data_IF_326951093233
#
_entry.id   IF_326951093233
#
_cell.length_a   1.000
_cell.length_b   1.000
_cell.length_c   1.000
_cell.angle_alpha   90.00
_cell.angle_beta   90.00
_cell.angle_gamma   90.00
#
_symmetry.space_group_name_H-M   'P 1'
#
loop_
_entity.id
_entity.type
_entity.pdbx_description
1 polymer ?
#
# COMPACT_ATOMS: atom_id res chain seq x y z
N UNK A 1 -9.14 22.39 -7.22
CA UNK A 1 -10.45 22.32 -5.80
C UNK A 1 -11.36 23.23 -6.84
N UNK A 2 -12.59 22.52 -6.67
CA UNK A 2 -14.24 22.88 -6.98
C UNK A 2 -14.50 24.24 -6.11
N UNK A 3 -14.77 25.30 -6.37
CA UNK A 3 -15.25 26.29 -5.52
C UNK A 3 -16.29 26.71 -6.14
N UNK A 4 -17.39 26.27 -4.82
CA UNK A 4 -18.92 26.72 -4.83
C UNK A 4 -18.83 27.70 -3.85
N UNK A 5 -19.46 28.95 -4.89
CA UNK A 5 -19.68 29.55 -4.28
C UNK A 5 -19.22 30.69 -3.25
N UNK A 6 -17.88 30.94 -3.44
CA UNK A 6 -16.53 31.49 -3.10
C UNK A 6 -16.17 31.59 -1.51
N UNK A 7 -16.79 29.90 -1.06
CA UNK A 7 -15.75 29.04 0.05
C UNK A 7 -15.36 27.75 0.13
N UNK A 8 -14.31 27.74 0.38
CA UNK A 8 -13.88 26.66 -0.30
C UNK A 8 -14.71 25.04 0.29
N UNK A 9 -14.87 24.11 -0.72
CA UNK A 9 -15.74 23.10 -0.73
C UNK A 9 -15.50 22.52 0.55
N UNK A 10 -14.32 21.87 0.91
CA UNK A 10 -13.92 21.74 2.50
C UNK A 10 -13.10 22.68 3.02
N UNK A 11 -13.17 23.14 4.76
CA UNK A 11 -12.56 23.93 5.22
C UNK A 11 -11.31 23.53 6.10
N UNK A 12 -11.36 21.27 6.24
CA UNK A 12 -10.40 21.14 6.85
C UNK A 12 -10.80 19.57 6.66
N UNK A 13 -9.31 18.92 6.44
CA UNK A 13 -9.18 17.54 6.37
C UNK A 13 -10.63 16.94 6.61
N UNK A 14 -10.97 16.95 8.33
CA UNK A 14 -11.73 16.56 8.95
C UNK A 14 -12.96 16.75 8.30
N UNK A 15 -13.28 17.75 8.20
CA UNK A 15 -14.42 18.39 7.53
C UNK A 15 -14.94 17.50 5.87
N UNK A 16 -13.60 17.09 5.69
CA UNK A 16 -14.26 16.22 4.30
C UNK A 16 -14.40 14.63 4.47
N UNK A 17 -13.98 14.29 5.12
CA UNK A 17 -13.92 12.95 6.16
C UNK A 17 -15.30 12.93 6.61
N UNK A 18 -15.91 13.89 7.39
CA UNK A 18 -17.47 14.01 8.26
C UNK A 18 -18.67 13.87 6.75
N UNK A 19 -18.24 15.05 6.24
CA UNK A 19 -19.44 14.80 4.93
C UNK A 19 -19.06 13.75 3.96
N UNK A 20 -17.88 13.32 3.95
CA UNK A 20 -17.77 12.03 2.50
C UNK A 20 -18.51 10.36 3.73
N UNK A 21 -18.41 10.41 4.99
CA UNK A 21 -19.10 9.84 5.63
C UNK A 21 -20.44 9.61 5.88
N UNK A 22 -20.98 10.90 5.97
CA UNK A 22 -22.52 11.17 5.79
C UNK A 22 -23.13 11.09 4.47
N UNK A 23 -22.58 11.52 3.42
CA UNK A 23 -23.18 11.30 1.94
C UNK A 23 -22.85 10.27 0.95
N UNK A 24 -22.19 9.46 1.75
CA UNK A 24 -21.66 8.39 0.58
C UNK A 24 -21.62 7.02 1.53
N UNK A 25 -21.23 6.95 2.57
CA UNK A 25 -21.25 5.77 3.49
C UNK A 25 -20.22 5.54 3.88
N UNK A 26 -19.49 4.48 5.11
CA UNK A 26 -18.41 4.47 5.82
C UNK A 26 -17.21 3.42 4.08
N UNK A 27 -18.64 2.31 3.48
CA UNK A 27 -17.86 2.08 2.00
C UNK A 27 -17.00 3.03 0.87
N UNK A 28 -17.41 4.35 1.10
CA UNK A 28 -17.01 4.96 -0.34
C UNK A 28 -15.50 5.19 0.00
N UNK A 29 -14.84 5.15 1.90
CA UNK A 29 -13.70 5.32 1.94
C UNK A 29 -12.78 4.26 1.26
N UNK A 30 -13.41 2.68 0.85
CA UNK A 30 -12.70 1.86 0.80
C UNK A 30 -12.81 1.71 -0.35
N UNK A 31 -13.46 2.64 -1.30
CA UNK A 31 -13.35 2.23 -3.14
C UNK A 31 -12.23 2.44 -3.46
N UNK A 32 -11.15 3.39 -3.42
CA UNK A 32 -9.99 3.21 -3.51
C UNK A 32 -8.70 1.84 -2.80
N UNK A 33 -8.88 1.31 -1.64
CA UNK A 33 -8.86 0.27 -1.37
C UNK A 33 -8.12 -0.61 -2.19
N UNK A 34 -8.78 -1.34 -3.46
CA UNK A 34 -8.87 -2.69 -3.92
C UNK A 34 -7.24 -1.87 -5.02
N UNK A 35 -7.66 -0.93 -5.85
CA UNK A 35 -6.74 -0.30 -6.54
C UNK A 35 -4.96 -0.14 -5.70
N UNK A 36 -5.15 0.59 -4.59
CA UNK A 36 -3.88 0.63 -3.81
C UNK A 36 -3.42 -0.64 -3.66
N UNK A 37 -4.46 -1.97 -3.25
CA UNK A 37 -3.68 -2.89 -2.49
C UNK A 37 -3.02 -3.82 -3.46
N UNK A 38 -4.11 -3.73 -5.06
CA UNK A 38 -3.45 -4.57 -5.88
C UNK A 38 -1.83 -4.01 -6.83
N UNK A 39 -1.56 -2.57 -6.58
CA UNK A 39 -0.47 -2.34 -6.91
C UNK A 39 0.41 -2.27 -5.92
N UNK A 40 0.34 -2.36 -4.30
CA UNK A 40 1.15 -2.56 -3.42
C UNK A 40 2.11 -4.01 -3.37
N UNK A 41 0.20 -5.40 -3.29
CA UNK A 41 0.82 -6.58 -3.33
C UNK A 41 2.15 -7.01 -4.37
N UNK A 42 2.22 -6.97 -5.58
CA UNK A 42 3.07 -7.78 -6.51
C UNK A 42 4.66 -6.41 -6.03
N UNK A 43 4.28 -5.46 -5.50
CA UNK A 43 5.79 -4.95 -5.39
C UNK A 43 6.23 -5.38 -4.26
N UNK A 44 5.39 -5.87 -3.15
CA UNK A 44 6.21 -6.00 -1.87
C UNK A 44 6.58 -7.87 -2.06
N UNK A 45 5.88 -8.64 -3.21
CA UNK A 45 5.72 -10.15 -2.92
C UNK A 45 7.51 -10.26 -4.20
N UNK A 46 7.37 -9.24 -5.60
CA UNK A 46 8.78 -8.95 -5.80
C UNK A 46 10.13 -8.77 -5.32
N UNK A 47 9.93 -7.73 -4.20
CA UNK A 47 10.66 -7.76 -2.96
C UNK A 47 11.42 -8.87 -2.57
N UNK A 48 10.45 -9.27 -1.94
CA UNK A 48 10.72 -10.66 -0.73
C UNK A 48 11.34 -11.43 -2.24
N UNK A 49 10.97 -12.22 -3.08
CA UNK A 49 11.37 -12.99 -3.81
C UNK A 49 13.28 -12.66 -4.07
N UNK A 50 13.22 -11.22 -4.55
CA UNK A 50 14.31 -10.82 -4.95
C UNK A 50 15.58 -10.88 -3.85
N UNK A 51 15.20 -10.56 -1.99
CA UNK A 51 15.80 -10.53 -0.93
C UNK A 51 16.17 -12.52 -0.48
N UNK A 52 15.19 -13.18 -0.73
CA UNK A 52 15.32 -14.81 -0.81
C UNK A 52 16.51 -15.11 -1.84
N UNK A 53 16.36 -14.80 -3.09
CA UNK A 53 17.60 -15.16 -4.00
C UNK A 53 19.00 -14.31 -3.87
N UNK A 54 18.76 -13.00 -3.24
CA UNK A 54 20.26 -13.12 -3.06
C UNK A 54 20.48 -13.50 -1.79
N UNK A 55 19.37 -13.75 -0.62
CA UNK A 55 20.58 -14.29 0.29
C UNK A 55 20.78 -15.82 -0.01
N UNK A 56 20.24 -16.31 -0.60
CA UNK A 56 20.59 -18.06 -1.23
C UNK A 56 22.14 -17.70 -1.99
N UNK A 57 21.88 -16.78 -2.23
CA UNK A 57 23.09 -16.77 -3.28
C UNK A 57 24.58 -16.68 -2.14
N UNK A 58 24.09 -15.29 -1.29
CA UNK A 58 24.97 -15.10 -0.13
C UNK A 58 25.60 -16.54 0.69
N UNK A 59 24.69 -16.89 1.16
CA UNK A 59 24.86 -18.66 1.49
C UNK A 59 25.56 -19.29 1.35
N UNK A 60 25.68 -19.59 0.00
CA UNK A 60 26.59 -20.20 -1.05
C UNK A 60 27.67 -19.83 -1.22
N UNK A 61 27.70 -18.89 -1.71
CA UNK A 61 29.01 -17.81 -2.09
C UNK A 61 29.84 -18.01 -0.96
N UNK A 62 29.66 -17.05 0.13
CA UNK A 62 30.04 -16.30 1.19
C UNK A 62 30.73 -17.56 2.17
N UNK A 63 29.46 -17.77 2.99
CA UNK A 63 29.23 -18.57 3.88
C UNK A 63 29.71 -20.47 3.77
N UNK A 64 29.45 -20.40 2.73
CA UNK A 64 29.68 -22.25 2.35
C UNK A 64 28.87 -23.35 2.66
N UNK A 65 28.03 -22.81 3.94
CA UNK A 65 27.21 -23.49 4.35
C UNK A 65 25.58 -23.46 3.46
N UNK A 66 25.68 -24.89 3.42
CA UNK A 66 24.07 -25.53 2.15
C UNK A 66 22.75 -25.08 3.53
N UNK A 67 22.38 -23.71 2.85
CA UNK A 67 21.24 -23.12 2.88
C UNK A 67 20.28 -24.07 2.98
N UNK A 68 20.41 -24.63 4.75
CA UNK A 68 19.41 -25.81 5.33
C UNK A 68 18.38 -25.02 5.12
N UNK A 69 16.96 -24.85 4.53
CA UNK A 69 15.80 -24.41 4.44
C UNK A 69 15.08 -23.03 4.84
N UNK A 70 15.04 -22.43 4.03
CA UNK A 70 14.14 -21.69 3.80
C UNK A 70 13.25 -22.20 3.14
N UNK A 71 11.95 -22.63 3.56
CA UNK A 71 10.73 -22.89 3.43
C UNK A 71 10.91 -23.07 2.23
#
# INVERSE_FOLDING_TARGET
MKVIDGKPEYKNAFDVWIKVIRNEGVFALWKGFTPYYMRLGPHTVITFIFLEQMNAAYFKYVLGIEAKGAL
#
